data_IF_210832825719
#
_entry.id   IF_210832825719
#
_cell.length_a   1.000
_cell.length_b   1.000
_cell.length_c   1.000
_cell.angle_alpha   90.00
_cell.angle_beta   90.00
_cell.angle_gamma   90.00
#
_symmetry.space_group_name_H-M   'P 1'
#
loop_
_entity.id
_entity.type
_entity.pdbx_description
1 polymer ?
#
# COMPACT_ATOMS: atom_id res chain seq x y z
N UNK A 1 -12.46 26.23 -2.43
CA UNK A 1 -11.96 25.09 -2.98
C UNK A 1 -12.65 23.96 -3.15
N UNK A 2 -12.98 23.34 -3.89
CA UNK A 2 -13.12 21.83 -3.58
C UNK A 2 -12.12 21.56 -4.89
N UNK A 3 -11.69 20.70 -4.91
CA UNK A 3 -9.66 20.28 -5.28
C UNK A 3 -10.95 19.07 -6.45
N UNK A 4 -11.19 19.06 -7.26
CA UNK A 4 -11.80 18.00 -8.25
C UNK A 4 -10.38 17.33 -9.05
N UNK A 5 -10.20 15.56 -8.27
CA UNK A 5 -9.50 14.97 -8.51
C UNK A 5 -9.94 14.05 -9.95
N UNK A 6 -8.76 14.07 -10.61
CA UNK A 6 -8.85 12.95 -11.84
C UNK A 6 -9.31 11.36 -11.49
N UNK A 7 -9.64 10.88 -12.23
CA UNK A 7 -10.60 9.24 -12.46
C UNK A 7 -9.25 8.82 -11.63
N UNK A 8 -8.13 8.92 -12.23
CA UNK A 8 -6.70 7.81 -11.58
C UNK A 8 -6.44 8.57 -9.91
N UNK A 9 -6.36 9.83 -10.14
CA UNK A 9 -6.00 10.26 -8.83
C UNK A 9 -7.34 9.45 -7.88
N UNK A 10 -8.43 9.68 -8.14
CA UNK A 10 -9.43 8.78 -7.38
C UNK A 10 -9.36 7.31 -7.25
N UNK A 11 -9.09 6.52 -7.85
CA UNK A 11 -8.07 5.10 -7.48
C UNK A 11 -6.58 4.96 -6.87
N UNK A 12 -6.19 6.27 -6.55
CA UNK A 12 -4.71 5.71 -6.07
C UNK A 12 -5.23 5.91 -4.47
N UNK A 13 -6.42 7.30 -4.44
CA UNK A 13 -6.76 7.59 -3.43
C UNK A 13 -7.60 5.90 -2.51
N UNK A 14 -8.67 5.58 -3.70
CA UNK A 14 -9.03 4.51 -3.34
C UNK A 14 -7.77 3.17 -2.94
N UNK A 15 -7.17 2.87 -3.55
CA UNK A 15 -6.15 1.59 -2.87
C UNK A 15 -5.51 2.13 -1.91
N UNK A 16 -4.92 3.37 -1.25
CA UNK A 16 -4.30 3.46 -0.61
C UNK A 16 -5.47 3.21 0.71
N UNK A 17 -6.47 3.73 0.48
CA UNK A 17 -7.59 4.11 1.73
C UNK A 17 -7.65 2.15 1.68
N UNK A 18 -7.73 1.23 0.73
CA UNK A 18 -8.22 0.07 1.14
C UNK A 18 -6.65 -0.89 2.01
N UNK A 19 -5.72 -0.39 1.28
CA UNK A 19 -4.40 -1.15 2.04
C UNK A 19 -4.39 -0.90 3.53
N UNK A 20 -4.63 0.59 3.66
CA UNK A 20 -5.21 0.95 5.45
C UNK A 20 -5.47 0.16 6.28
N UNK A 21 -7.07 -0.11 5.27
CA UNK A 21 -8.11 -0.98 6.16
C UNK A 21 -7.73 -2.42 6.51
N UNK A 22 -6.92 -2.64 5.21
CA UNK A 22 -6.50 -4.19 5.03
C UNK A 22 -5.45 -4.53 6.61
N UNK A 23 -4.88 -3.46 7.04
CA UNK A 23 -3.78 -3.96 8.37
C UNK A 23 -4.37 -3.06 9.01
N UNK A 24 -5.94 -2.61 9.19
CA UNK A 24 -6.32 -2.32 10.44
C UNK A 24 -6.77 -3.48 11.71
N UNK A 25 -6.73 -3.66 13.09
CA UNK A 25 -7.17 -4.49 13.40
C UNK A 25 -8.48 -4.96 13.33
N UNK A 26 -9.05 -6.04 13.00
CA UNK A 26 -10.58 -6.07 13.23
C UNK A 26 -10.76 -6.31 14.62
N UNK A 27 -12.10 -5.63 15.01
CA UNK A 27 -12.45 -5.25 16.88
C UNK A 27 -12.72 -6.52 17.33
N UNK A 28 -12.98 -7.81 16.14
CA UNK A 28 -13.52 -9.01 16.64
C UNK A 28 -12.54 -9.84 17.03
N UNK A 29 -11.40 -9.42 16.79
CA UNK A 29 -9.91 -10.42 17.12
C UNK A 29 -9.93 -10.57 18.56
N UNK A 30 -10.43 -10.98 19.47
CA UNK A 30 -10.02 -11.51 21.02
C UNK A 30 -8.71 -11.15 20.95
N UNK A 31 -8.00 -10.95 21.96
CA UNK A 31 -6.20 -11.38 22.18
C UNK A 31 -5.27 -11.46 21.05
N UNK A 32 -5.16 -10.38 20.13
CA UNK A 32 -4.06 -10.23 19.28
C UNK A 32 -2.95 -9.24 20.06
N UNK A 33 -2.16 -9.84 20.88
CA UNK A 33 -1.40 -9.28 21.52
C UNK A 33 -0.38 -8.41 21.15
N UNK A 34 0.08 -7.23 22.12
CA UNK A 34 1.28 -6.17 22.01
C UNK A 34 1.89 -6.30 20.64
N UNK A 35 2.53 -7.43 20.36
CA UNK A 35 3.30 -7.41 19.64
C UNK A 35 3.00 -7.52 18.11
N UNK A 36 1.70 -7.88 17.74
CA UNK A 36 0.99 -7.55 16.19
C UNK A 36 0.76 -6.42 16.44
N UNK A 37 -0.12 -5.92 17.27
CA UNK A 37 -0.59 -4.34 17.28
C UNK A 37 0.57 -3.34 16.82
N UNK A 38 2.25 -3.67 17.35
CA UNK A 38 3.06 -3.27 16.57
C UNK A 38 3.18 -3.01 15.43
N UNK A 39 3.38 -4.35 15.12
CA UNK A 39 3.76 -4.87 13.76
C UNK A 39 2.66 -4.11 12.86
N UNK A 40 1.46 -4.03 13.01
CA UNK A 40 0.72 -3.13 12.32
C UNK A 40 0.75 -1.71 12.29
N UNK A 41 1.26 -1.45 12.92
CA UNK A 41 1.45 -0.10 12.98
C UNK A 41 2.51 0.50 12.79
N UNK A 42 3.56 -0.34 12.48
CA UNK A 42 4.92 -0.24 11.26
C UNK A 42 4.33 -0.37 9.98
N UNK A 43 3.52 -1.29 9.66
CA UNK A 43 3.33 -1.78 8.19
C UNK A 43 2.23 -0.30 7.81
N UNK A 44 1.45 0.19 9.02
CA UNK A 44 0.42 1.75 8.29
C UNK A 44 1.47 2.42 8.15
N UNK A 45 2.40 2.84 8.84
CA UNK A 45 3.31 4.07 8.96
C UNK A 45 4.07 3.46 7.38
N UNK A 46 5.06 2.33 7.14
CA UNK A 46 5.56 1.88 5.87
C UNK A 46 4.62 1.80 4.42
N UNK A 47 3.47 1.73 4.91
CA UNK A 47 2.42 2.04 3.70
C UNK A 47 2.25 3.77 3.19
N UNK A 48 2.21 4.26 4.46
CA UNK A 48 2.34 5.72 3.83
C UNK A 48 3.55 5.96 3.40
N UNK A 49 4.79 5.67 4.00
CA UNK A 49 6.03 6.48 3.40
C UNK A 49 6.35 6.11 2.07
N UNK A 50 5.56 4.66 1.65
CA UNK A 50 5.49 4.39 0.18
C UNK A 50 4.85 4.90 -0.60
N UNK A 51 3.59 5.13 -0.08
CA UNK A 51 2.66 6.10 -1.15
C UNK A 51 3.56 7.71 -1.25
N UNK A 52 4.17 8.20 -0.14
CA UNK A 52 4.73 9.92 -0.12
C UNK A 52 5.98 9.24 -1.35
N UNK A 53 6.53 8.75 -1.04
CA UNK A 53 7.93 8.14 -1.91
C UNK A 53 6.96 8.35 -3.19
N UNK A 54 6.63 7.48 -3.79
CA UNK A 54 6.11 7.37 -5.40
C UNK A 54 5.20 8.76 -5.64
N UNK A 55 4.62 9.59 -4.75
CA UNK A 55 4.50 10.53 -4.95
C UNK A 55 4.67 11.59 -5.54
N UNK A 56 6.43 11.34 -4.96
CA UNK A 56 7.30 12.08 -4.96
C UNK A 56 8.13 12.02 -6.72
N UNK A 57 7.62 10.95 -6.61
CA UNK A 57 8.76 10.05 -8.48
C UNK A 57 8.21 10.26 -9.26
N UNK A 58 6.60 10.35 -9.77
CA UNK A 58 5.89 10.37 -10.69
C UNK A 58 5.71 12.14 -10.70
N UNK A 59 5.80 12.42 -11.83
CA UNK A 59 5.28 13.89 -12.70
C UNK A 59 3.39 13.48 -13.00
N UNK A 60 2.65 14.61 -12.23
CA UNK A 60 1.46 14.10 -12.96
C UNK A 60 0.82 13.83 -14.42
N UNK A 61 1.55 14.40 -15.43
CA UNK A 61 1.57 13.87 -16.92
C UNK A 61 2.50 12.32 -16.85
N UNK A 62 3.02 11.49 -16.50
CA UNK A 62 3.50 10.25 -16.34
C UNK A 62 2.31 8.80 -16.65
N UNK A 63 1.24 9.22 -16.89
CA UNK A 63 0.13 8.47 -16.73
C UNK A 63 -0.29 7.22 -17.19
N UNK A 64 0.53 6.85 -18.01
CA UNK A 64 0.94 4.86 -17.60
C UNK A 64 1.89 4.50 -16.69
N UNK A 65 3.16 5.23 -15.96
CA UNK A 65 4.11 4.97 -14.98
C UNK A 65 2.88 5.03 -13.62
N UNK A 66 2.14 5.93 -13.56
CA UNK A 66 1.22 5.62 -12.60
C UNK A 66 -0.06 4.72 -12.32
N UNK A 67 -0.26 4.52 -13.43
CA UNK A 67 -1.27 3.07 -13.68
C UNK A 67 -0.75 2.29 -13.49
N UNK A 68 0.68 1.89 -13.97
CA UNK A 68 1.25 0.59 -13.76
C UNK A 68 1.72 0.08 -12.10
N UNK A 69 2.02 1.52 -11.46
CA UNK A 69 2.06 1.58 -10.16
C UNK A 69 1.05 1.16 -9.53
N UNK A 70 -0.27 1.72 -9.86
CA UNK A 70 -1.52 1.49 -9.17
C UNK A 70 -1.64 -0.11 -9.39
N UNK A 71 -1.59 -0.81 -10.37
CA UNK A 71 -1.58 -1.94 -10.89
C UNK A 71 -0.60 -3.43 -10.01
N UNK A 72 0.45 -3.16 -9.96
CA UNK A 72 0.86 -3.06 -8.79
C UNK A 72 0.55 -3.32 -7.73
N UNK A 73 -0.05 -2.01 -6.84
CA UNK A 73 -0.39 -1.83 -5.92
C UNK A 73 -1.41 -2.86 -5.47
N UNK A 74 -2.76 -2.81 -6.47
CA UNK A 74 -4.12 -3.38 -6.24
C UNK A 74 -3.74 -4.93 -6.72
N UNK A 75 -2.91 -5.74 -7.14
CA UNK A 75 -2.33 -7.59 -7.02
C UNK A 75 -1.87 -7.53 -5.62
N UNK A 76 -1.21 -6.59 -4.89
CA UNK A 76 -0.66 -6.62 -3.53
C UNK A 76 -1.56 -6.77 -2.71
N UNK A 77 -3.00 -6.10 -2.73
CA UNK A 77 -4.09 -6.05 -1.96
C UNK A 77 -4.46 -6.93 -2.22
N UNK A 78 -4.78 -7.44 -3.02
CA UNK A 78 -5.84 -8.96 -3.39
C UNK A 78 -4.77 -9.85 -2.57
N UNK A 79 -3.11 -10.00 -2.96
CA UNK A 79 -2.54 -11.12 -1.88
C UNK A 79 -2.73 -10.88 -0.36
N UNK A 80 -2.50 -9.31 -0.20
CA UNK A 80 -2.96 -9.42 1.29
C UNK A 80 -4.70 -10.31 2.09
N UNK A 81 -5.41 -9.66 0.87
CA UNK A 81 -7.13 -10.27 1.15
C UNK A 81 -7.22 -11.64 0.83
N UNK A 82 -6.44 -12.60 0.27
CA UNK A 82 -6.52 -14.02 -0.21
C UNK A 82 -6.46 -14.82 0.83
N UNK A 83 -5.29 -14.04 1.80
CA UNK A 83 -5.03 -14.86 3.05
C UNK A 83 -3.39 -15.43 2.46
N UNK A 84 -2.39 -15.64 1.07
CA UNK A 84 -1.66 -16.24 0.33
C UNK A 84 -0.55 -15.55 0.95
N UNK A 85 -0.54 -14.29 1.93
CA UNK A 85 0.33 -13.64 2.91
C UNK A 85 0.02 -13.99 4.13
N UNK A 86 0.22 -15.33 4.72
CA UNK A 86 0.64 -15.65 6.09
C UNK A 86 1.78 -15.25 7.11
N UNK A 87 2.85 -14.55 6.23
CA UNK A 87 3.73 -13.76 6.68
C UNK A 87 4.03 -12.34 6.02
N UNK A 88 3.49 -11.34 6.64
CA UNK A 88 3.57 -9.65 6.02
C UNK A 88 5.06 -9.84 6.11
N UNK A 89 5.85 -10.47 7.07
CA UNK A 89 7.37 -10.89 6.68
C UNK A 89 7.79 -11.02 5.52
N UNK A 90 6.99 -11.49 4.36
CA UNK A 90 8.02 -11.70 2.75
C UNK A 90 7.00 -10.74 2.51
N UNK A 91 6.32 -9.26 2.48
CA UNK A 91 7.12 -8.03 2.26
C UNK A 91 8.46 -7.25 2.62
N UNK A 92 8.78 -7.95 1.76
CA UNK A 92 10.66 -8.52 1.46
C UNK A 92 10.89 -6.56 1.74
N UNK A 93 11.50 -6.22 2.92
CA UNK A 93 12.55 -5.17 2.89
C UNK A 93 13.55 -5.28 1.60
N UNK A 94 13.66 -6.49 0.82
CA UNK A 94 14.40 -7.04 -0.43
C UNK A 94 13.99 -7.05 -1.38
N UNK A 95 12.22 -6.65 -1.38
CA UNK A 95 11.59 -6.68 -2.75
C UNK A 95 10.93 -4.90 -3.03
N UNK A 96 11.76 -4.28 -3.48
CA UNK A 96 11.58 -2.57 -3.85
C UNK A 96 10.06 -2.60 -4.19
N UNK A 97 9.33 -2.20 -3.62
CA UNK A 97 7.82 -2.13 -4.12
C UNK A 97 7.59 -1.79 -5.30
N UNK A 98 8.89 -0.76 -5.66
CA UNK A 98 8.34 0.00 -7.13
C UNK A 98 9.71 -0.22 -8.47
N UNK A 99 10.51 -1.76 -7.97
CA UNK A 99 11.47 -1.86 -8.71
C UNK A 99 12.97 -1.18 -8.65
N UNK A 100 14.29 -1.87 -8.40
CA UNK A 100 15.35 -1.59 -8.41
C UNK A 100 15.81 -1.96 -9.39
N UNK A 101 16.00 -1.55 -10.34
CA UNK A 101 17.02 -1.42 -11.53
C UNK A 101 18.45 -0.91 -11.17
N UNK A 102 18.97 -2.32 -10.92
CA UNK A 102 20.57 -1.53 -10.63
C UNK A 102 20.82 -1.37 -11.85
N UNK A 103 21.62 0.07 -12.39
CA UNK A 103 22.96 0.22 -13.13
C UNK A 103 24.00 0.26 -12.40
#
# INVERSE_FOLDING_TARGET
>A
MQRVHSKLQLQVIKLYRDLLRAVIPRETEPTAGSARSAERLELRDFIRTEFRREAGKYKKTEVLQIEAALRRGQRRLEDLNSGTVNRISRISLSDRPFGGDKR
#
